data_IF_213898165628
#
_entry.id   IF_213898165628
#
_cell.length_a   1.000
_cell.length_b   1.000
_cell.length_c   1.000
_cell.angle_alpha   90.00
_cell.angle_beta   90.00
_cell.angle_gamma   90.00
#
_symmetry.space_group_name_H-M   'P 1'
#
loop_
_entity.id
_entity.type
_entity.pdbx_description
1 polymer ?
#
# COMPACT_ATOMS: atom_id res chain seq x y z
N UNK A 1 23.86 9.14 -14.68
CA UNK A 1 24.07 8.04 -14.92
C UNK A 1 22.69 7.43 -15.03
N UNK A 2 22.46 6.79 -16.21
CA UNK A 2 20.98 6.38 -16.23
C UNK A 2 20.33 5.61 -14.77
N UNK A 3 19.34 6.48 -14.52
CA UNK A 3 18.31 5.74 -13.17
C UNK A 3 18.33 4.48 -13.54
N UNK A 4 18.83 3.34 -12.66
CA UNK A 4 17.95 1.85 -12.49
C UNK A 4 16.43 1.53 -13.36
N UNK A 5 15.65 2.89 -13.36
CA UNK A 5 14.45 2.44 -13.58
C UNK A 5 14.92 2.76 -15.15
N UNK A 6 14.97 3.82 -15.49
CA UNK A 6 15.35 4.50 -17.28
C UNK A 6 16.24 3.05 -17.88
N UNK A 7 16.95 1.96 -17.58
CA UNK A 7 17.40 1.22 -17.66
C UNK A 7 16.30 -0.28 -18.11
N UNK A 8 16.03 -0.07 -16.66
CA UNK A 8 14.38 -1.07 -16.76
C UNK A 8 13.44 -0.81 -17.92
N UNK A 9 12.98 0.20 -17.82
CA UNK A 9 11.85 0.98 -18.90
C UNK A 9 12.92 0.63 -20.53
N UNK A 10 14.06 0.95 -21.04
CA UNK A 10 14.28 0.47 -21.86
C UNK A 10 14.12 -1.58 -21.90
N UNK A 11 15.08 -2.04 -20.92
CA UNK A 11 14.95 -3.84 -21.17
C UNK A 11 13.36 -3.93 -21.27
N UNK A 12 11.88 -3.49 -20.99
CA UNK A 12 10.73 -4.06 -20.96
C UNK A 12 10.39 -4.00 -22.24
N UNK A 13 10.55 -2.90 -23.03
CA UNK A 13 9.89 -2.21 -24.27
C UNK A 13 11.19 -3.15 -25.27
N UNK A 14 12.25 -4.04 -24.92
CA UNK A 14 12.94 -4.81 -26.03
C UNK A 14 12.30 -6.94 -25.91
N UNK A 15 11.67 -6.98 -26.60
CA UNK A 15 10.84 -7.85 -26.68
C UNK A 15 11.99 -9.05 -27.15
N UNK A 16 13.44 -9.48 -27.22
CA UNK A 16 13.92 -9.84 -27.54
C UNK A 16 15.21 -9.87 -26.02
N UNK A 17 14.48 -9.62 -25.22
CA UNK A 17 15.28 -9.45 -23.79
C UNK A 17 14.67 -10.77 -23.28
N UNK A 18 15.47 -11.83 -22.93
CA UNK A 18 14.67 -12.89 -21.78
C UNK A 18 13.87 -12.19 -20.81
N UNK A 19 12.48 -12.76 -20.76
CA UNK A 19 12.02 -12.31 -19.21
C UNK A 19 12.87 -12.75 -18.03
N UNK A 20 13.23 -14.17 -17.80
CA UNK A 20 14.23 -14.37 -16.83
C UNK A 20 15.12 -13.02 -16.49
N UNK A 21 15.89 -12.82 -17.77
CA UNK A 21 16.79 -11.50 -17.29
C UNK A 21 16.16 -10.26 -16.88
N UNK A 22 15.25 -10.09 -17.48
CA UNK A 22 14.23 -8.97 -17.06
C UNK A 22 13.70 -8.86 -15.52
N UNK A 23 13.57 -9.86 -15.30
CA UNK A 23 12.73 -10.31 -14.05
C UNK A 23 14.02 -10.11 -12.33
N UNK A 24 15.14 -10.86 -12.93
CA UNK A 24 16.32 -10.57 -12.07
C UNK A 24 16.49 -9.22 -11.85
N UNK A 25 16.70 -8.40 -13.05
CA UNK A 25 17.15 -6.73 -13.07
C UNK A 25 15.88 -6.06 -12.22
N UNK A 26 14.73 -6.01 -12.49
CA UNK A 26 13.38 -6.29 -11.45
C UNK A 26 13.97 -5.98 -9.79
N UNK A 27 14.29 -7.79 -9.64
CA UNK A 27 14.46 -8.17 -8.14
C UNK A 27 15.38 -6.70 -7.64
N UNK A 28 16.46 -6.75 -8.50
CA UNK A 28 17.08 -6.00 -8.04
C UNK A 28 16.81 -5.14 -7.46
N UNK A 29 15.99 -3.76 -8.49
CA UNK A 29 15.38 -2.73 -8.41
C UNK A 29 14.71 -2.84 -7.00
N UNK A 30 13.50 -3.91 -7.06
CA UNK A 30 12.51 -3.64 -6.10
C UNK A 30 13.09 -3.55 -4.44
N UNK A 31 14.30 -4.27 -4.78
CA UNK A 31 15.29 -4.55 -3.60
C UNK A 31 15.47 -3.54 -3.02
N UNK A 32 16.26 -2.32 -4.11
CA UNK A 32 17.20 -1.05 -3.90
C UNK A 32 15.94 -0.08 -3.39
N UNK A 33 14.77 -0.47 -4.22
CA UNK A 33 13.51 0.67 -3.41
C UNK A 33 12.63 0.43 -2.45
N UNK A 34 13.17 -1.15 -1.72
CA UNK A 34 12.79 -1.35 -0.66
C UNK A 34 11.55 -1.53 -0.60
N UNK A 35 10.72 -2.83 -1.52
CA UNK A 35 9.37 -2.65 -2.26
C UNK A 35 8.90 -4.73 -1.76
N UNK A 36 8.51 -4.61 -0.57
CA UNK A 36 8.89 -5.92 -0.28
C UNK A 36 7.60 -7.15 -1.17
N UNK A 37 6.96 -6.71 -1.13
CA UNK A 37 5.64 -7.43 -2.22
C UNK A 37 5.77 -7.78 -3.77
N UNK A 38 6.79 -6.59 -3.88
CA UNK A 38 7.69 -6.49 -5.49
C UNK A 38 8.28 -7.88 -5.63
N UNK A 39 9.29 -7.93 -4.43
CA UNK A 39 10.28 -8.79 -4.62
C UNK A 39 9.81 -10.28 -4.43
N UNK A 40 8.84 -10.57 -3.84
CA UNK A 40 8.09 -11.56 -3.26
C UNK A 40 7.07 -12.10 -4.51
N UNK A 41 6.75 -11.04 -5.32
CA UNK A 41 5.64 -12.13 -6.39
C UNK A 41 7.07 -11.89 -7.38
N UNK A 42 8.34 -11.14 -7.62
CA UNK A 42 9.16 -11.65 -9.06
C UNK A 42 9.76 -12.93 -8.16
N UNK A 43 10.07 -13.06 -6.99
CA UNK A 43 10.08 -14.76 -7.03
C UNK A 43 9.01 -15.81 -6.85
N UNK A 44 7.88 -15.23 -6.93
CA UNK A 44 7.01 -16.64 -7.37
C UNK A 44 7.10 -16.93 -8.58
N UNK A 45 7.14 -15.66 -9.27
CA UNK A 45 7.63 -15.71 -11.20
C UNK A 45 8.79 -16.20 -11.40
N UNK A 46 9.70 -16.28 -10.76
CA UNK A 46 11.03 -16.59 -11.50
C UNK A 46 11.41 -18.21 -10.77
N UNK A 47 10.69 -18.61 -9.61
CA UNK A 47 11.02 -20.16 -8.45
C UNK A 47 9.82 -21.04 -8.93
N UNK A 48 8.56 -20.14 -9.50
CA UNK A 48 7.29 -20.84 -9.47
C UNK A 48 6.32 -20.60 -8.48
N UNK A 49 4.80 -20.82 -8.14
CA UNK A 49 4.37 -20.42 -7.15
C UNK A 49 4.17 -22.09 -6.28
N UNK A 50 4.52 -21.72 -5.13
CA UNK A 50 3.83 -22.58 -3.85
C UNK A 50 2.68 -23.47 -4.01
N UNK A 51 2.31 -24.41 -4.01
CA UNK A 51 0.96 -25.45 -3.97
C UNK A 51 -0.27 -24.54 -3.14
N UNK A 52 0.25 -23.92 -2.18
CA UNK A 52 -0.63 -23.56 -0.97
C UNK A 52 -0.91 -21.73 -1.49
N UNK A 53 -0.30 -21.37 -2.33
CA UNK A 53 -0.12 -19.70 -2.58
C UNK A 53 -1.02 -19.67 -3.80
N UNK A 54 -2.17 -18.57 -3.80
CA UNK A 54 -2.49 -17.74 -4.31
C UNK A 54 -1.82 -17.55 -5.77
N UNK A 55 -2.24 -17.92 -7.02
CA UNK A 55 -2.43 -17.48 -8.08
C UNK A 55 -2.92 -16.42 -8.90
N UNK A 56 -1.64 -15.26 -9.39
CA UNK A 56 -2.54 -14.23 -9.87
C UNK A 56 -3.59 -14.47 -10.87
N UNK A 57 -4.37 -14.31 -11.16
CA UNK A 57 -5.89 -13.79 -12.25
C UNK A 57 -5.13 -14.01 -13.54
N UNK A 58 -3.99 -13.69 -13.93
CA UNK A 58 -2.94 -13.65 -15.31
C UNK A 58 -2.62 -15.28 -15.44
N UNK A 59 -2.21 -15.60 -14.59
CA UNK A 59 -1.40 -17.17 -14.39
C UNK A 59 -2.66 -18.28 -14.72
N UNK A 60 -4.35 -17.71 -14.55
CA UNK A 60 -5.31 -18.42 -14.66
C UNK A 60 -5.81 -18.42 -16.09
N UNK A 61 -5.28 -19.52 -16.36
CA UNK A 61 -5.59 -19.85 -18.30
C UNK A 61 -6.84 -20.86 -18.47
N UNK A 62 -7.56 -20.55 -19.39
CA UNK A 62 -8.43 -21.39 -19.84
C UNK A 62 -8.15 -22.31 -20.87
N UNK A 63 -7.55 -23.50 -20.97
CA UNK A 63 -7.11 -24.92 -21.71
C UNK A 63 -8.53 -25.05 -22.20
N UNK A 64 -8.14 -26.26 -23.20
CA UNK A 64 -9.38 -27.38 -24.09
C UNK A 64 -9.00 -28.36 -22.90
N UNK A 65 -9.79 -29.65 -22.45
CA UNK A 65 -9.45 -30.74 -22.06
C UNK A 65 -9.57 -31.60 -23.31
N UNK A 66 -8.68 -32.34 -23.34
CA UNK A 66 -7.70 -33.28 -23.93
C UNK A 66 -7.71 -34.86 -23.54
N UNK A 67 -7.50 -35.49 -24.66
CA UNK A 67 -6.92 -37.63 -23.74
C UNK A 67 -6.15 -37.54 -25.25
N UNK A 68 -4.91 -37.98 -24.34
CA UNK A 68 -3.58 -38.68 -24.84
C UNK A 68 -3.76 -39.92 -25.51
N UNK A 69 -3.96 -40.61 -26.85
CA UNK A 69 -3.92 -42.55 -27.21
C UNK A 69 -2.77 -41.84 -28.40
N UNK A 70 -1.92 -42.86 -27.85
CA UNK A 70 -0.99 -43.24 -28.58
C UNK A 70 0.26 -42.19 -29.20
N UNK A 71 0.46 -41.10 -28.05
CA UNK A 71 0.87 -40.09 -28.21
C UNK A 71 0.55 -38.64 -29.07
N UNK A 72 -0.73 -39.30 -29.71
CA UNK A 72 -1.52 -37.73 -30.32
C UNK A 72 -2.71 -37.81 -29.31
N UNK A 73 -2.46 -35.92 -28.92
CA UNK A 73 -3.27 -35.50 -28.30
C UNK A 73 -4.79 -35.40 -29.38
N UNK A 74 -5.92 -35.57 -28.45
CA UNK A 74 -7.24 -35.68 -28.91
C UNK A 74 -8.08 -34.74 -28.16
N UNK A 75 -8.21 -33.42 -28.66
CA UNK A 75 -9.17 -32.13 -27.83
C UNK A 75 -10.55 -32.91 -27.77
N UNK A 76 -10.91 -32.90 -26.89
CA UNK A 76 -12.60 -33.30 -26.21
C UNK A 76 -13.77 -32.15 -26.64
N UNK A 77 -14.55 -32.56 -27.29
CA UNK A 77 -15.53 -31.29 -27.42
C UNK A 77 -16.38 -31.35 -26.22
N UNK A 78 -16.66 -30.22 -25.59
CA UNK A 78 -17.24 -29.90 -24.49
C UNK A 78 -18.17 -28.81 -24.57
N UNK A 79 -19.82 -29.30 -24.06
CA UNK A 79 -20.53 -28.41 -23.95
C UNK A 79 -19.70 -26.79 -23.26
N UNK A 80 -20.57 -25.76 -23.38
CA UNK A 80 -20.13 -24.54 -22.94
C UNK A 80 -20.94 -24.27 -21.75
N UNK A 81 -20.68 -25.12 -20.66
CA UNK A 81 -21.51 -25.39 -19.65
C UNK A 81 -20.64 -24.16 -18.17
N UNK A 82 -21.12 -23.64 -17.73
CA UNK A 82 -20.00 -23.25 -15.91
C UNK A 82 -19.39 -24.34 -15.60
N UNK A 83 -19.88 -25.51 -15.56
CA UNK A 83 -18.88 -26.75 -14.88
C UNK A 83 -17.80 -27.09 -15.89
N UNK A 84 -17.98 -27.26 -16.93
CA UNK A 84 -17.34 -27.24 -17.97
C UNK A 84 -15.88 -26.37 -18.33
N UNK A 85 -16.15 -24.74 -17.68
CA UNK A 85 -15.18 -23.63 -17.83
C UNK A 85 -14.26 -24.00 -16.71
N UNK A 86 -15.43 -24.48 -15.10
CA UNK A 86 -14.47 -24.85 -13.77
C UNK A 86 -13.44 -25.79 -14.34
N UNK A 87 -13.43 -27.21 -15.30
CA UNK A 87 -12.44 -28.22 -15.58
C UNK A 87 -10.97 -27.58 -16.28
N UNK A 88 -11.99 -26.12 -17.40
CA UNK A 88 -11.14 -25.42 -18.28
C UNK A 88 -10.23 -25.15 -17.55
N UNK A 89 -10.28 -24.02 -16.72
CA UNK A 89 -9.80 -23.40 -15.88
C UNK A 89 -8.36 -24.24 -15.10
N UNK A 90 -7.05 -23.59 -15.30
CA UNK A 90 -6.06 -23.77 -14.78
C UNK A 90 -5.04 -22.47 -13.90
N UNK A 91 -4.65 -23.44 -12.85
CA UNK A 91 -3.66 -22.16 -12.35
C UNK A 91 -2.47 -22.79 -12.76
N UNK A 92 -1.69 -21.51 -13.12
CA UNK A 92 -0.13 -22.17 -14.03
C UNK A 92 0.70 -21.31 -13.08
N UNK A 93 1.78 -22.16 -12.38
CA UNK A 93 2.13 -22.13 -11.01
C UNK A 93 3.89 -22.19 -11.35
N UNK A 94 3.91 -23.13 -12.84
CA UNK A 94 5.47 -23.31 -13.62
C UNK A 94 6.40 -21.67 -13.05
N UNK A 95 7.64 -21.65 -13.08
CA UNK A 95 8.59 -20.78 -12.97
C UNK A 95 8.38 -20.38 -15.05
N UNK A 96 8.45 -18.72 -14.97
CA UNK A 96 8.36 -18.41 -16.48
C UNK A 96 9.38 -18.68 -17.57
N UNK A 97 10.64 -19.23 -16.97
CA UNK A 97 11.49 -19.74 -17.60
C UNK A 97 11.47 -21.07 -18.21
N UNK A 98 10.47 -22.08 -17.47
CA UNK A 98 9.98 -22.85 -17.94
C UNK A 98 9.01 -22.63 -19.02
N UNK A 99 8.09 -21.93 -18.26
CA UNK A 99 6.49 -21.43 -19.50
C UNK A 99 7.86 -21.52 -20.92
N UNK A 100 8.53 -20.26 -21.29
CA UNK A 100 9.32 -19.80 -22.01
C UNK A 100 9.82 -20.67 -23.15
N UNK A 101 10.90 -21.58 -22.23
CA UNK A 101 11.19 -23.02 -22.92
C UNK A 101 9.94 -23.54 -23.38
N UNK A 102 9.12 -24.08 -23.03
CA UNK A 102 8.11 -24.60 -23.56
C UNK A 102 7.10 -23.93 -24.74
N UNK A 103 7.40 -22.46 -24.32
CA UNK A 103 6.26 -22.05 -25.42
C UNK A 103 7.43 -21.79 -26.70
N UNK A 104 8.40 -21.80 -26.41
CA UNK A 104 9.32 -21.98 -27.60
C UNK A 104 9.53 -23.37 -28.21
N UNK A 105 9.45 -24.43 -27.60
CA UNK A 105 8.80 -25.94 -28.27
C UNK A 105 7.85 -25.76 -29.85
N UNK A 106 7.11 -24.84 -29.22
CA UNK A 106 5.68 -24.85 -30.20
C UNK A 106 4.55 -26.33 -29.76
N UNK A 107 4.77 -27.06 -28.58
CA UNK A 107 4.19 -27.83 -27.81
C UNK A 107 3.50 -26.74 -26.98
N UNK A 108 2.13 -27.49 -26.75
CA UNK A 108 1.09 -27.33 -26.04
C UNK A 108 1.31 -27.83 -24.59
N UNK A 109 1.17 -26.69 -23.97
CA UNK A 109 1.43 -26.80 -22.32
C UNK A 109 0.63 -27.93 -21.59
N UNK A 110 0.80 -29.27 -21.04
CA UNK A 110 -0.14 -29.94 -20.40
C UNK A 110 -0.39 -30.11 -19.13
N UNK A 111 -1.34 -29.71 -18.88
CA UNK A 111 -1.16 -29.86 -17.01
C UNK A 111 -2.50 -30.91 -16.71
N UNK A 112 -2.26 -31.87 -15.75
CA UNK A 112 -3.01 -32.84 -15.51
C UNK A 112 -3.36 -32.63 -14.17
N UNK A 113 -5.05 -33.57 -14.29
CA UNK A 113 -5.44 -32.92 -12.77
C UNK A 113 -5.48 -33.68 -12.04
N UNK A 114 -5.00 -33.13 -10.70
CA UNK A 114 -4.96 -34.37 -9.43
C UNK A 114 -5.93 -35.32 -9.49
N UNK A 115 -5.25 -36.76 -9.10
CA UNK A 115 -5.78 -37.87 -9.13
C UNK A 115 -7.07 -37.81 -8.17
N UNK A 116 -7.32 -37.11 -6.95
CA UNK A 116 -8.78 -37.12 -6.18
C UNK A 116 -10.01 -36.37 -7.35
N UNK A 117 -9.73 -35.72 -8.38
CA UNK A 117 -11.23 -35.32 -8.86
C UNK A 117 -10.70 -35.45 -10.71
N UNK A 118 -10.01 -36.26 -10.90
CA UNK A 118 -9.77 -36.87 -12.23
C UNK A 118 -10.65 -38.12 -12.97
N UNK A 119 -11.10 -39.38 -11.69
CA UNK A 119 -12.04 -40.35 -11.84
C UNK A 119 -13.35 -39.64 -12.01
N UNK A 120 -14.69 -38.65 -11.36
CA UNK A 120 -14.78 -37.91 -11.17
C UNK A 120 -15.79 -36.60 -12.53
N UNK A 121 -14.13 -36.28 -13.38
CA UNK A 121 -14.08 -35.58 -14.24
C UNK A 121 -14.22 -36.70 -15.66
N UNK A 122 -13.43 -38.13 -15.78
CA UNK A 122 -13.65 -38.57 -16.32
C UNK A 122 -14.76 -39.52 -16.73
N UNK A 123 -15.96 -40.22 -15.41
CA UNK A 123 -17.20 -40.27 -15.18
C UNK A 123 -18.17 -39.15 -16.00
N UNK A 124 -18.10 -37.74 -15.66
CA UNK A 124 -18.59 -37.08 -16.35
C UNK A 124 -18.79 -36.98 -17.54
N UNK A 125 -17.56 -36.87 -18.39
CA UNK A 125 -17.22 -37.09 -19.63
C UNK A 125 -17.34 -37.78 -20.16
N UNK A 126 -18.14 -38.89 -19.78
CA UNK A 126 -17.78 -40.91 -20.50
C UNK A 126 -16.58 -40.66 -21.17
N UNK A 127 -15.89 -40.99 -20.62
CA UNK A 127 -14.15 -41.17 -21.19
C UNK A 127 -13.61 -42.34 -20.04
N UNK A 128 -12.89 -43.76 -20.75
CA UNK A 128 -11.92 -44.35 -19.76
C UNK A 128 -10.67 -43.63 -20.16
N UNK A 129 -10.17 -42.53 -20.56
CA UNK A 129 -8.84 -42.15 -21.07
C UNK A 129 -8.43 -40.81 -19.94
N UNK A 130 -7.38 -41.14 -19.10
CA UNK A 130 -6.89 -40.10 -18.92
C UNK A 130 -7.02 -38.36 -19.14
N UNK A 131 -7.78 -37.49 -18.88
CA UNK A 131 -8.37 -36.48 -19.19
C UNK A 131 -7.35 -35.30 -19.08
N UNK A 132 -6.81 -34.35 -19.66
CA UNK A 132 -5.29 -33.33 -19.65
C UNK A 132 -6.29 -32.02 -19.93
N UNK A 133 -5.49 -30.84 -19.64
CA UNK A 133 -5.94 -29.87 -20.08
C UNK A 133 -4.92 -29.19 -20.77
N UNK A 134 -4.90 -28.79 -22.12
CA UNK A 134 -4.03 -28.53 -23.12
C UNK A 134 -4.33 -26.96 -23.04
N UNK A 135 -3.40 -26.58 -23.06
CA UNK A 135 -2.90 -25.04 -23.35
C UNK A 135 -2.45 -25.25 -24.68
N UNK A 136 -2.47 -23.86 -25.81
CA UNK A 136 -1.93 -23.55 -26.68
C UNK A 136 -0.40 -23.04 -26.36
N UNK A 137 0.93 -22.96 -27.16
CA UNK A 137 1.87 -22.26 -26.87
C UNK A 137 1.74 -20.68 -26.94
N UNK A 138 0.32 -19.99 -27.70
CA UNK A 138 0.15 -19.07 -27.93
C UNK A 138 -0.29 -18.44 -26.64
N UNK A 139 -1.17 -18.93 -25.79
CA UNK A 139 -1.49 -18.93 -24.63
C UNK A 139 -0.50 -19.31 -23.31
N UNK A 140 0.37 -19.85 -23.80
CA UNK A 140 1.57 -19.61 -22.40
C UNK A 140 2.23 -18.49 -22.74
N UNK A 141 2.47 -18.10 -24.13
CA UNK A 141 3.18 -16.86 -24.54
C UNK A 141 2.27 -15.55 -24.46
N UNK A 142 1.22 -15.49 -24.59
CA UNK A 142 0.66 -14.66 -23.67
C UNK A 142 0.23 -14.37 -22.30
N UNK A 143 0.50 -15.75 -21.62
CA UNK A 143 1.10 -15.34 -20.25
C UNK A 143 2.51 -14.85 -19.77
N UNK A 144 3.44 -15.00 -20.82
CA UNK A 144 4.98 -14.76 -20.19
C UNK A 144 4.55 -13.10 -20.81
N UNK A 145 4.02 -12.88 -21.93
CA UNK A 145 3.53 -11.43 -21.82
C UNK A 145 2.99 -10.31 -20.83
N UNK A 146 2.03 -11.06 -20.26
CA UNK A 146 1.10 -10.71 -19.51
C UNK A 146 1.88 -10.13 -17.91
N UNK A 147 2.97 -10.90 -17.80
CA UNK A 147 4.21 -10.83 -16.96
C UNK A 147 5.35 -9.79 -17.29
N UNK A 148 5.58 -9.43 -18.41
CA UNK A 148 5.87 -8.21 -18.91
C UNK A 148 5.16 -6.93 -18.95
N UNK A 149 4.33 -7.06 -19.39
CA UNK A 149 2.88 -6.02 -18.92
C UNK A 149 2.87 -5.56 -17.45
N UNK A 150 2.87 -6.56 -16.77
CA UNK A 150 3.28 -6.16 -14.91
C UNK A 150 4.13 -5.52 -14.84
N UNK A 151 5.18 -5.91 -15.22
CA UNK A 151 6.82 -5.01 -14.97
C UNK A 151 6.70 -3.91 -15.50
N UNK A 152 6.08 -3.62 -16.89
CA UNK A 152 5.77 -2.20 -17.45
C UNK A 152 4.88 -1.36 -16.63
N UNK A 153 3.95 -2.00 -15.83
CA UNK A 153 3.00 -0.83 -15.24
C UNK A 153 3.71 -0.77 -14.05
N UNK A 154 4.66 -1.51 -13.51
CA UNK A 154 5.21 -1.16 -12.35
C UNK A 154 6.41 -0.14 -12.21
N UNK A 155 7.28 -0.28 -13.39
CA UNK A 155 8.60 0.33 -13.64
C UNK A 155 7.21 1.65 -14.22
N UNK A 156 6.37 2.06 -14.85
CA UNK A 156 5.55 3.12 -15.11
C UNK A 156 5.28 3.82 -13.68
N UNK A 157 4.44 3.39 -13.04
CA UNK A 157 4.19 3.63 -11.83
C UNK A 157 4.97 4.07 -10.60
N UNK A 158 6.64 3.39 -10.39
CA UNK A 158 7.86 3.83 -10.24
C UNK A 158 8.04 5.11 -10.38
N UNK A 159 8.12 5.71 -12.29
CA UNK A 159 8.76 6.69 -12.91
C UNK A 159 7.43 7.73 -12.17
N UNK A 160 6.37 7.60 -12.74
CA UNK A 160 5.12 8.57 -12.63
C UNK A 160 5.24 8.75 -10.92
N UNK A 161 5.25 7.98 -9.93
CA UNK A 161 5.97 8.28 -8.45
C UNK A 161 7.31 9.06 -8.57
N UNK A 162 7.74 9.24 -9.04
CA UNK A 162 9.42 9.45 -9.35
C UNK A 162 9.77 9.51 -8.28
N UNK A 163 9.94 7.99 -7.61
CA UNK A 163 10.35 7.04 -7.15
C UNK A 163 11.73 6.71 -7.53
N UNK A 164 13.07 8.12 -7.64
CA UNK A 164 14.09 7.92 -8.62
C UNK A 164 15.28 8.01 -6.90
N UNK A 165 15.09 6.70 -6.50
CA UNK A 165 16.42 6.34 -5.40
C UNK A 165 17.90 6.28 -6.24
N UNK A 166 17.63 7.30 -6.53
CA UNK A 166 19.78 7.77 -7.03
C UNK A 166 20.14 8.59 -5.35
N UNK A 167 20.39 8.86 -4.87
CA UNK A 167 21.27 9.78 -4.12
C UNK A 167 21.92 10.46 -5.00
N UNK A 168 21.77 11.80 -4.66
CA UNK A 168 22.53 13.74 -5.41
C UNK A 168 21.39 13.69 -6.47
N UNK A 169 20.74 14.49 -5.81
CA UNK A 169 20.41 15.98 -6.09
C UNK A 169 19.67 15.69 -7.68
N UNK A 170 18.70 16.31 -7.82
CA UNK A 170 17.21 17.09 -8.85
C UNK A 170 16.66 17.17 -8.41
N UNK A 171 15.79 18.77 -7.77
CA UNK A 171 15.73 19.88 -8.30
C UNK A 171 14.27 20.09 -8.42
N UNK A 172 13.34 20.82 -7.29
CA UNK A 172 12.31 21.67 -7.44
C UNK A 172 11.57 22.01 -8.73
N UNK A 173 11.97 21.39 -10.22
CA UNK A 173 11.01 22.04 -11.33
C UNK A 173 10.31 20.78 -11.88
N UNK A 174 10.27 19.90 -11.63
CA UNK A 174 8.94 18.82 -11.74
C UNK A 174 7.75 18.80 -11.35
N UNK A 175 7.33 19.56 -10.11
CA UNK A 175 6.28 19.91 -9.82
C UNK A 175 5.32 20.96 -9.97
N UNK A 176 6.03 21.85 -11.09
CA UNK A 176 5.15 22.93 -11.31
C UNK A 176 4.42 23.07 -12.55
N UNK A 177 4.74 21.49 -13.54
CA UNK A 177 3.74 22.12 -14.20
C UNK A 177 2.27 21.10 -14.50
N UNK A 178 2.15 20.21 -13.39
CA UNK A 178 0.56 19.21 -13.39
C UNK A 178 -0.25 20.06 -12.10
N UNK A 179 -0.09 21.06 -11.93
CA UNK A 179 -1.10 21.97 -10.98
C UNK A 179 -1.35 23.46 -11.77
N UNK A 180 -1.99 23.80 -12.68
CA UNK A 180 -2.96 24.55 -13.34
C UNK A 180 -4.17 24.90 -12.84
N UNK A 181 -4.46 25.30 -11.52
CA UNK A 181 -5.52 25.69 -10.94
C UNK A 181 -5.40 27.08 -10.64
N UNK A 182 -6.55 27.64 -11.05
CA UNK A 182 -6.68 29.23 -11.26
C UNK A 182 -6.09 30.44 -9.96
N UNK A 183 -5.41 31.25 -10.05
CA UNK A 183 -4.61 31.69 -8.66
C UNK A 183 -5.75 32.77 -8.11
N UNK A 184 -6.88 32.48 -7.32
CA UNK A 184 -7.36 33.65 -5.95
C UNK A 184 -6.57 34.42 -5.82
N UNK A 185 -6.51 35.56 -5.63
CA UNK A 185 -5.50 36.52 -4.48
C UNK A 185 -6.60 36.89 -3.47
N UNK A 186 -5.94 36.67 -2.97
CA UNK A 186 -6.68 36.95 -1.41
C UNK A 186 -5.39 38.16 -1.16
N UNK A 187 -6.36 39.08 -0.71
CA UNK A 187 -5.38 40.59 -0.21
C UNK A 187 -5.43 41.01 1.00
N UNK A 188 -5.23 40.47 2.42
CA UNK A 188 -4.76 40.43 3.73
C UNK A 188 -4.49 41.95 4.09
N UNK A 189 -5.51 42.84 4.96
CA UNK A 189 -4.95 44.05 5.31
C UNK A 189 -3.80 43.57 6.55
N UNK A 190 -3.01 44.69 6.98
CA UNK A 190 -2.26 44.52 7.34
C UNK A 190 -1.81 44.69 9.22
N UNK A 191 -2.48 43.81 9.48
CA UNK A 191 -2.52 42.89 10.90
C UNK A 191 -2.06 41.29 11.35
N UNK A 192 -1.89 40.72 10.66
CA UNK A 192 -2.28 39.06 10.61
C UNK A 192 -1.06 38.84 11.08
N UNK A 193 -0.39 38.39 12.43
CA UNK A 193 0.40 37.76 12.89
C UNK A 193 -0.02 36.15 13.22
N UNK A 194 0.65 35.30 12.37
CA UNK A 194 0.59 34.30 12.33
C UNK A 194 -0.60 33.19 11.71
N UNK A 195 -0.57 33.85 10.08
CA UNK A 195 -1.68 32.68 8.82
C UNK A 195 -0.79 32.34 8.28
N UNK A 196 -0.59 30.83 8.53
CA UNK A 196 -0.20 29.52 7.77
C UNK A 196 -1.26 29.15 6.62
N UNK A 197 -1.24 29.37 5.52
CA UNK A 197 -1.93 28.80 4.06
C UNK A 197 -1.31 27.24 4.19
N UNK A 198 -1.78 26.20 4.12
CA UNK A 198 -2.26 24.88 4.07
C UNK A 198 -2.39 23.99 2.82
N UNK A 199 -0.86 24.01 1.91
CA UNK A 199 -0.93 23.39 0.90
C UNK A 199 -0.78 21.83 1.01
N UNK A 200 -1.89 20.91 0.19
CA UNK A 200 -1.16 19.41 1.17
C UNK A 200 -0.48 19.16 0.87
N UNK A 201 1.02 18.41 1.14
CA UNK A 201 1.53 17.13 0.80
C UNK A 201 1.04 16.16 1.87
N UNK A 202 0.96 14.59 0.68
CA UNK A 202 1.13 13.36 2.05
C UNK A 202 2.47 13.13 2.43
N UNK A 203 2.76 12.69 3.61
CA UNK A 203 4.08 12.29 4.19
C UNK A 203 5.05 13.16 4.93
N UNK A 204 4.82 14.92 4.59
CA UNK A 204 5.64 15.48 5.23
C UNK A 204 5.65 15.60 7.00
N UNK A 205 6.07 14.44 7.82
CA UNK A 205 6.15 15.35 9.62
C UNK A 205 7.05 16.21 9.33
N UNK A 206 6.76 17.30 9.27
CA UNK A 206 7.08 18.68 9.76
C UNK A 206 7.07 18.50 11.40
N UNK A 207 8.12 18.61 12.12
CA UNK A 207 8.91 18.75 13.47
C UNK A 207 8.18 19.99 13.40
N UNK A 208 7.24 20.50 13.97
CA UNK A 208 6.80 22.00 14.26
C UNK A 208 7.83 22.30 15.80
N UNK A 209 9.17 23.00 15.60
CA UNK A 209 9.78 23.18 17.21
C UNK A 209 8.81 23.98 17.93
N UNK A 210 7.86 23.67 18.63
CA UNK A 210 6.80 24.25 19.55
C UNK A 210 8.13 25.48 20.84
N UNK A 211 7.97 26.46 20.47
CA UNK A 211 9.06 27.51 21.09
C UNK A 211 8.38 27.32 22.45
N UNK A 212 9.16 28.03 23.95
CA UNK A 212 8.13 27.67 24.86
C UNK A 212 7.46 29.28 25.33
N UNK A 213 7.45 30.30 24.11
CA UNK A 213 6.28 31.36 24.55
C UNK A 213 4.84 30.87 23.67
N UNK A 214 5.17 29.79 22.64
CA UNK A 214 3.45 29.03 22.87
C UNK A 214 2.71 28.11 23.46
N UNK A 215 4.09 27.59 23.82
CA UNK A 215 3.56 26.98 25.61
C UNK A 215 3.19 27.43 26.30
N UNK A 216 3.72 28.58 26.36
CA UNK A 216 3.34 29.79 27.65
C UNK A 216 1.40 30.09 27.54
N UNK A 217 1.04 30.19 26.15
CA UNK A 217 0.68 31.10 25.57
C UNK A 217 -0.80 29.86 25.66
N UNK A 218 -0.45 28.69 25.35
CA UNK A 218 -1.49 27.68 25.07
C UNK A 218 -1.75 27.50 26.59
N UNK A 219 -0.90 27.29 27.56
CA UNK A 219 -1.11 26.94 28.93
C UNK A 219 -2.31 28.57 29.49
N UNK A 220 -1.80 29.16 29.44
CA UNK A 220 -2.98 30.80 29.92
C UNK A 220 -3.98 30.18 29.05
N UNK A 221 -4.48 29.91 28.12
CA UNK A 221 -5.92 30.19 27.53
C UNK A 221 -6.46 28.50 28.15
N UNK A 222 -5.57 27.63 28.24
CA UNK A 222 -5.66 25.97 28.46
C UNK A 222 -6.69 26.58 30.34
N UNK A 223 -5.81 27.35 31.28
CA UNK A 223 -6.55 27.22 32.76
C UNK A 223 -7.77 27.89 32.35
N UNK A 224 -8.10 28.65 31.83
CA UNK A 224 -9.73 29.28 32.56
C UNK A 224 -10.96 28.69 31.51
N UNK A 225 -9.96 27.98 30.80
CA UNK A 225 -11.31 26.68 29.78
C UNK A 225 -11.94 25.66 30.89
N UNK A 226 -10.44 25.42 31.38
CA UNK A 226 -10.74 24.10 32.29
C UNK A 226 -11.80 24.46 33.38
N UNK A 227 -11.26 25.88 34.09
CA UNK A 227 -12.34 25.84 34.68
C UNK A 227 -13.59 26.30 34.84
N UNK A 228 -14.08 26.97 33.46
CA UNK A 228 -14.86 26.71 33.06
C UNK A 228 -15.99 25.07 32.48
N UNK A 229 -14.80 24.15 31.84
CA UNK A 229 -15.66 22.77 32.69
C UNK A 229 -16.17 22.33 33.35
N UNK A 230 -15.18 22.99 34.90
CA UNK A 230 -15.55 22.26 35.77
C UNK A 230 -16.40 23.08 36.29
N UNK A 231 -17.03 23.94 35.92
CA UNK A 231 -17.99 24.85 36.32
C UNK A 231 -19.13 24.40 35.61
N UNK A 232 -19.19 24.06 34.37
CA UNK A 232 -20.35 23.20 33.80
C UNK A 232 -21.22 21.96 34.34
N UNK A 233 -20.13 21.21 35.07
CA UNK A 233 -20.29 19.77 36.13
C UNK A 233 -21.06 18.79 34.93
N UNK A 234 -20.51 18.67 33.45
CA UNK A 234 -21.23 17.85 32.82
C UNK A 234 -20.36 16.58 33.03
N UNK A 235 -19.17 16.53 33.68
CA UNK A 235 -18.66 15.32 34.34
C UNK A 235 -18.80 14.48 34.87
N UNK A 236 -18.68 12.99 35.74
CA UNK A 236 -19.25 11.89 36.30
C UNK A 236 -18.36 12.81 37.81
N UNK A 237 -18.78 12.62 38.64
CA UNK A 237 -18.19 12.91 40.50
C UNK A 237 -16.87 12.76 40.46
N UNK A 238 -16.38 11.70 39.94
CA UNK A 238 -15.16 11.15 40.14
C UNK A 238 -13.92 12.00 38.96
N UNK A 239 -14.42 11.93 37.85
CA UNK A 239 -13.65 12.90 37.14
C UNK A 239 -13.97 14.47 36.99
N UNK A 240 -14.66 14.71 37.80
CA UNK A 240 -14.56 16.09 38.21
C UNK A 240 -13.57 16.39 39.13
N UNK A 241 -13.35 15.69 40.05
CA UNK A 241 -12.56 15.67 41.56
C UNK A 241 -11.16 15.44 40.32
N UNK A 242 -10.81 14.50 39.93
CA UNK A 242 -9.61 14.55 38.93
C UNK A 242 -9.37 15.74 38.12
N UNK A 243 -10.26 16.05 37.28
CA UNK A 243 -9.72 17.39 36.92
C UNK A 243 -9.55 18.96 37.28
N UNK A 244 -10.48 18.81 38.63
CA UNK A 244 -10.00 19.69 39.11
C UNK A 244 -8.75 19.74 39.71
N UNK A 245 -8.46 18.52 40.72
CA UNK A 245 -6.77 18.36 40.72
C UNK A 245 -5.32 18.95 39.67
N UNK A 246 -5.72 18.22 38.64
CA UNK A 246 -4.94 18.56 37.46
C UNK A 246 -4.77 19.55 37.21
N UNK A 247 -6.39 20.61 37.46
CA UNK A 247 -6.29 22.36 37.16
C UNK A 247 -5.57 22.75 38.01
N UNK A 248 -5.81 22.84 39.40
CA UNK A 248 -5.16 23.28 40.42
C UNK A 248 -3.81 23.14 40.31
N UNK A 249 -2.91 21.61 39.72
CA UNK A 249 -1.42 21.07 39.55
C UNK A 249 -1.24 22.07 38.46
N UNK A 250 -1.86 22.37 37.52
CA UNK A 250 -1.59 22.72 36.23
C UNK A 250 -1.28 24.52 36.35
N UNK A 251 -2.03 24.97 37.26
CA UNK A 251 -2.60 26.41 37.89
C UNK A 251 -1.00 26.99 38.91
N UNK A 252 -0.59 25.84 39.36
CA UNK A 252 0.67 26.07 40.57
C UNK A 252 1.78 26.26 39.70
N UNK A 253 2.13 25.27 38.69
CA UNK A 253 3.04 25.21 37.87
C UNK A 253 3.25 26.35 36.89
N UNK A 254 1.83 26.92 36.54
CA UNK A 254 1.99 28.29 35.81
C UNK A 254 2.57 28.84 36.21
N UNK A 255 2.26 29.28 37.65
CA UNK A 255 2.41 30.13 38.67
C UNK A 255 4.35 29.78 39.10
N UNK A 256 4.53 29.03 39.00
CA UNK A 256 6.33 28.50 39.35
C UNK A 256 7.08 29.68 38.78
N UNK A 257 8.41 29.98 39.19
CA UNK A 257 9.39 30.70 38.76
C UNK A 257 10.05 29.81 37.66
N UNK A 258 10.41 29.00 37.87
CA UNK A 258 10.31 27.59 36.85
C UNK A 258 9.73 26.91 36.15
N UNK A 259 9.48 27.11 34.68
CA UNK A 259 8.47 26.28 34.54
C UNK A 259 8.51 25.29 33.82
N UNK A 260 8.65 24.19 34.21
CA UNK A 260 8.76 22.47 34.04
C UNK A 260 7.90 21.80 33.15
N UNK A 261 8.12 22.02 31.33
CA UNK A 261 7.34 21.80 30.39
C UNK A 261 7.02 20.58 30.40
N UNK A 262 8.07 19.51 30.78
CA UNK A 262 7.88 17.97 30.76
C UNK A 262 6.79 17.66 32.20
N UNK A 263 6.77 18.39 32.81
CA UNK A 263 5.86 17.85 33.83
C UNK A 263 4.20 18.96 33.66
N UNK A 264 4.35 19.89 33.00
CA UNK A 264 3.25 20.24 32.40
C UNK A 264 2.47 19.62 31.42
N UNK A 265 3.20 18.94 30.48
CA UNK A 265 2.92 18.25 29.32
C UNK A 265 2.67 17.19 29.82
N UNK A 266 2.59 16.30 30.73
CA UNK A 266 2.56 15.00 31.43
C UNK A 266 0.67 15.11 32.16
N UNK A 267 0.96 16.40 33.28
CA UNK A 267 -0.52 17.14 33.68
C UNK A 267 -1.69 17.22 32.23
N UNK A 268 -1.08 17.45 30.96
CA UNK A 268 -2.18 17.71 30.15
C UNK A 268 -2.57 16.82 29.45
N UNK A 269 -1.44 15.75 29.67
CA UNK A 269 -2.21 14.43 28.74
C UNK A 269 -2.85 14.01 29.72
N UNK A 270 -2.73 13.93 31.01
CA UNK A 270 -3.86 13.43 32.00
C UNK A 270 -5.39 14.29 31.73
N UNK A 271 -5.13 15.62 31.84
CA UNK A 271 -6.55 16.25 31.51
C UNK A 271 -7.01 15.67 30.27
N UNK A 272 -6.65 15.34 29.00
CA UNK A 272 -7.11 14.66 27.86
C UNK A 272 -7.18 13.58 28.11
N UNK A 273 -6.92 12.44 28.74
CA UNK A 273 -7.79 11.21 28.81
C UNK A 273 -8.90 11.30 29.73
N UNK A 274 -9.01 12.56 30.49
CA UNK A 274 -10.25 12.33 31.65
C UNK A 274 -11.14 12.78 30.44
N UNK A 275 -10.87 13.95 30.04
CA UNK A 275 -11.86 14.64 29.04
C UNK A 275 -12.42 13.35 27.63
N UNK A 276 -11.66 13.07 27.45
CA UNK A 276 -11.69 11.86 26.61
C UNK A 276 -11.93 10.73 27.03
N UNK A 277 -12.50 10.12 28.19
CA UNK A 277 -12.91 9.65 29.29
C UNK A 277 -14.64 9.55 29.66
N UNK A 278 -14.86 10.82 29.79
CA UNK A 278 -16.27 11.39 29.60
C UNK A 278 -17.27 11.29 28.75
N UNK A 279 -17.06 10.86 27.36
CA UNK A 279 -17.86 11.33 26.39
C UNK A 279 -17.63 11.97 25.54
N UNK A 280 -16.74 12.11 24.31
CA UNK A 280 -15.88 13.28 23.41
C UNK A 280 -16.79 14.77 23.18
N UNK A 281 -18.01 14.91 24.26
CA UNK A 281 -18.83 15.94 23.43
C UNK A 281 -18.30 17.16 24.66
N UNK A 282 -17.56 17.04 25.45
CA UNK A 282 -16.33 18.02 26.34
C UNK A 282 -15.08 18.63 25.65
N UNK A 283 -14.44 17.87 24.78
CA UNK A 283 -13.51 18.43 24.36
C UNK A 283 -14.09 19.02 23.33
N UNK A 284 -13.72 20.58 23.23
CA UNK A 284 -13.74 21.71 21.88
C UNK A 284 -12.21 21.23 21.46
N UNK A 285 -12.77 21.40 19.66
CA UNK A 285 -11.37 21.35 19.00
C UNK A 285 -10.25 22.29 19.20
N UNK A 286 -10.57 23.49 19.81
CA UNK A 286 -9.35 24.95 20.32
C UNK A 286 -8.39 23.99 21.52
N UNK A 287 -9.32 23.17 22.63
CA UNK A 287 -8.82 22.99 23.69
C UNK A 287 -7.97 21.38 23.30
N UNK A 288 -8.20 20.77 22.40
CA UNK A 288 -7.44 19.98 21.91
C UNK A 288 -5.69 20.17 20.99
N UNK A 289 -6.14 21.56 20.57
CA UNK A 289 -4.64 22.48 20.03
C UNK A 289 -3.87 22.98 21.14
N UNK A 290 -4.65 23.19 22.15
CA UNK A 290 -3.65 24.02 23.49
C UNK A 290 -2.73 22.59 24.05
N UNK A 291 -3.68 21.51 24.13
CA UNK A 291 -3.17 20.45 25.00
C UNK A 291 -2.52 19.59 24.03
N UNK A 292 -2.10 19.94 22.46
CA UNK A 292 -1.31 18.91 21.71
C UNK A 292 0.06 19.35 21.80
N UNK A 293 0.23 21.26 21.87
CA UNK A 293 1.20 21.96 22.33
C UNK A 293 1.87 21.95 23.24
N UNK A 294 1.31 21.48 24.30
CA UNK A 294 1.81 21.20 25.73
C UNK A 294 2.26 19.74 25.59
N UNK A 295 2.07 18.84 25.26
CA UNK A 295 2.18 17.58 25.32
C UNK A 295 3.73 17.18 24.25
N UNK A 296 3.49 17.88 23.30
CA UNK A 296 5.09 17.82 22.48
C UNK A 296 6.49 18.23 22.82
N UNK A 297 6.64 17.02 23.77
CA UNK A 297 7.96 17.45 25.01
C UNK A 297 9.64 17.25 23.76
#
# INVERSE_FOLDING_TARGET
MPTHISELIAMVSDPTIAISTLLRKAKVTARLLQQPEAVSWIDHELLGYPDDSLVPPYRQRRGRLAVRRDGITYLLPVANTERAKQWQTCPISQPVSELAAMAATGKPLRVKFPPEILPLIMAELGTAMEVEISLSAVQVQALIEAVRDRVLDWVLALDEAGIHRDGMHSTSQERLQTQQVPSMSIRVGDNATGVQILMNSPGGQQQQTVTGQQKAEALAALLPWLQKVIDEGRLSPSEQADLQANHAALQALASAPTQSWPVIGAMANSVRVILEGAGGGVLAAQALGWLATLSDS
#
